data_IF_568533623312
#
_entry.id   IF_568533623312
#
_cell.length_a   1.000
_cell.length_b   1.000
_cell.length_c   1.000
_cell.angle_alpha   90.00
_cell.angle_beta   90.00
_cell.angle_gamma   90.00
#
_symmetry.space_group_name_H-M   'P 1'
#
loop_
_entity.id
_entity.type
_entity.pdbx_description
1 polymer ?
#
# COMPACT_ATOMS: atom_id res chain seq x y z
N UNK A 1 59.60 2.28 -1.98
CA UNK A 1 58.40 2.54 -1.55
C UNK A 1 57.57 3.25 -2.96
N UNK A 2 55.99 2.42 -3.22
CA UNK A 2 55.09 2.85 -4.21
C UNK A 2 54.89 1.49 -5.31
N UNK A 3 54.46 0.44 -4.37
CA UNK A 3 53.70 -0.70 -5.06
C UNK A 3 52.19 -1.20 -3.94
N UNK A 4 51.44 -0.52 -4.04
CA UNK A 4 50.00 -0.88 -3.27
C UNK A 4 48.72 -0.01 -3.61
N UNK A 5 49.05 1.10 -4.43
CA UNK A 5 47.66 2.09 -4.41
C UNK A 5 46.45 1.43 -6.16
N UNK A 6 47.13 0.19 -6.70
CA UNK A 6 46.55 0.12 -7.92
C UNK A 6 45.65 -1.16 -7.81
N UNK A 7 45.92 -1.94 -6.68
CA UNK A 7 45.00 -3.35 -6.38
C UNK A 7 44.13 -2.62 -5.77
N UNK A 8 43.87 -2.02 -4.51
CA UNK A 8 42.63 -1.40 -3.79
C UNK A 8 41.85 -0.59 -4.51
N UNK A 9 42.02 0.41 -5.60
CA UNK A 9 41.52 0.63 -6.82
C UNK A 9 40.36 -0.04 -7.94
N UNK A 10 41.00 -1.20 -8.14
CA UNK A 10 40.40 -1.64 -9.01
C UNK A 10 39.11 -2.93 -8.43
N UNK A 11 39.57 -3.11 -7.37
CA UNK A 11 38.94 -4.22 -6.31
C UNK A 11 37.48 -3.45 -5.90
N UNK A 12 37.70 -1.82 -5.47
CA UNK A 12 36.45 -1.20 -5.15
C UNK A 12 35.60 -1.18 -6.16
N UNK A 13 35.96 -0.62 -7.90
CA UNK A 13 35.32 -0.54 -8.88
C UNK A 13 34.57 -1.84 -9.24
N UNK A 14 35.10 -2.99 -9.11
CA UNK A 14 34.29 -4.45 -9.26
C UNK A 14 33.35 -4.62 -7.72
N UNK A 15 34.24 -4.68 -6.66
CA UNK A 15 32.87 -4.52 -6.41
C UNK A 15 31.03 -3.59 -5.83
N UNK A 16 31.78 -2.48 -6.67
CA UNK A 16 30.35 -1.41 -6.60
C UNK A 16 29.62 -1.54 -7.77
N UNK A 17 30.29 -2.07 -9.32
CA UNK A 17 29.84 -2.63 -10.34
C UNK A 17 28.88 -4.12 -9.85
N UNK A 18 29.67 -5.03 -9.21
CA UNK A 18 28.66 -6.29 -8.45
C UNK A 18 27.62 -5.96 -7.73
N UNK A 19 27.36 -4.94 -6.94
CA UNK A 19 26.37 -4.25 -6.77
C UNK A 19 25.08 -3.23 -7.05
N UNK A 20 25.89 -3.06 -7.80
CA UNK A 20 24.67 -2.40 -9.07
C UNK A 20 23.78 -3.32 -10.02
N UNK A 21 24.76 -4.27 -10.31
CA UNK A 21 24.09 -5.26 -11.03
C UNK A 21 23.03 -6.40 -10.23
N UNK A 22 23.91 -6.52 -9.30
CA UNK A 22 22.71 -7.20 -8.16
C UNK A 22 21.40 -6.33 -8.14
N UNK A 23 21.34 -5.02 -7.77
CA UNK A 23 20.24 -4.17 -7.49
C UNK A 23 19.34 -4.49 -9.02
N UNK A 24 19.82 -3.99 -9.80
CA UNK A 24 19.22 -4.40 -11.11
C UNK A 24 18.45 -5.89 -11.50
N UNK A 25 19.15 -6.06 -11.35
CA UNK A 25 18.57 -7.79 -11.45
C UNK A 25 17.49 -8.34 -10.15
N UNK A 26 17.59 -7.46 -9.03
CA UNK A 26 16.64 -7.32 -7.58
C UNK A 26 15.24 -6.79 -8.24
N UNK A 27 15.83 -5.47 -8.94
CA UNK A 27 14.45 -4.49 -9.25
C UNK A 27 13.57 -5.28 -10.72
N UNK A 28 14.36 -5.86 -11.89
CA UNK A 28 13.87 -6.26 -12.94
C UNK A 28 13.26 -7.49 -12.64
N UNK A 29 13.63 -8.38 -11.23
CA UNK A 29 13.06 -9.83 -11.11
C UNK A 29 11.72 -9.18 -10.19
N UNK A 30 11.88 -8.16 -9.63
CA UNK A 30 10.52 -7.16 -8.85
C UNK A 30 9.35 -7.09 -9.63
N UNK A 31 9.64 -6.48 -10.79
CA UNK A 31 8.64 -5.83 -11.98
C UNK A 31 8.21 -7.22 -12.98
N UNK A 32 8.88 -8.15 -12.79
CA UNK A 32 8.43 -9.60 -13.07
C UNK A 32 7.39 -10.68 -12.36
N UNK A 33 7.64 -10.12 -11.26
CA UNK A 33 7.34 -10.50 -10.17
C UNK A 33 5.43 -9.77 -9.71
N UNK A 34 5.43 -8.63 -10.33
CA UNK A 34 4.57 -7.46 -9.67
C UNK A 34 3.78 -7.48 -11.01
N UNK A 35 4.11 -8.17 -12.39
CA UNK A 35 3.32 -8.20 -13.65
C UNK A 35 2.89 -9.76 -13.19
N UNK A 36 3.31 -10.55 -13.25
CA UNK A 36 3.07 -11.97 -12.64
C UNK A 36 1.36 -11.84 -11.40
N UNK A 37 1.60 -10.96 -10.38
CA UNK A 37 0.61 -10.88 -9.43
C UNK A 37 -0.36 -10.23 -10.41
N UNK A 38 -0.49 -9.16 -11.11
CA UNK A 38 -1.69 -8.26 -11.53
C UNK A 38 -2.20 -9.50 -12.54
N UNK A 39 -1.83 -10.15 -13.17
CA UNK A 39 -2.12 -10.95 -14.01
C UNK A 39 -3.01 -12.10 -13.44
N UNK A 40 -2.18 -12.83 -12.18
CA UNK A 40 -2.89 -13.75 -11.31
C UNK A 40 -4.23 -12.90 -10.92
N UNK A 41 -3.94 -11.46 -10.16
CA UNK A 41 -5.24 -11.21 -9.47
C UNK A 41 -6.29 -10.66 -10.15
N UNK A 42 -6.24 -10.49 -11.25
CA UNK A 42 -6.89 -9.92 -12.34
C UNK A 42 -8.08 -11.71 -12.85
N UNK A 43 -7.11 -12.22 -12.85
CA UNK A 43 -8.05 -14.09 -12.51
C UNK A 43 -8.65 -14.11 -11.86
N UNK A 44 -8.05 -13.69 -10.32
CA UNK A 44 -8.98 -14.19 -9.18
C UNK A 44 -10.17 -13.16 -9.50
N UNK A 45 -10.20 -11.76 -9.83
CA UNK A 45 -11.19 -11.04 -9.87
C UNK A 45 -12.60 -11.48 -10.52
N UNK A 46 -11.84 -12.02 -11.98
CA UNK A 46 -12.65 -12.70 -12.88
C UNK A 46 -13.72 -13.75 -12.39
N UNK A 47 -12.70 -14.73 -11.91
CA UNK A 47 -13.58 -15.38 -10.80
C UNK A 47 -14.58 -15.18 -9.83
N UNK A 48 -14.12 -14.50 -8.87
CA UNK A 48 -15.10 -13.41 -8.14
C UNK A 48 -16.14 -13.02 -8.35
N UNK A 49 -16.26 -12.64 -9.62
CA UNK A 49 -17.45 -11.85 -10.62
C UNK A 49 -18.24 -12.79 -10.89
N UNK A 50 -17.88 -13.83 -11.37
CA UNK A 50 -19.05 -14.77 -11.47
C UNK A 50 -18.91 -15.83 -10.70
N UNK A 51 -18.66 -15.88 -9.17
CA UNK A 51 -19.03 -16.40 -8.29
C UNK A 51 -20.45 -15.48 -7.48
N UNK A 52 -20.27 -13.96 -7.36
CA UNK A 52 -21.08 -13.09 -7.44
C UNK A 52 -22.37 -12.69 -8.28
N UNK A 53 -22.22 -13.36 -9.68
CA UNK A 53 -23.04 -13.01 -10.48
C UNK A 53 -24.22 -14.78 -10.25
N UNK A 54 -23.64 -15.41 -10.20
CA UNK A 54 -24.40 -17.03 -9.78
C UNK A 54 -24.84 -17.67 -8.40
N UNK A 55 -24.31 -16.11 -7.05
CA UNK A 55 -24.10 -16.81 -5.53
C UNK A 55 -25.30 -15.64 -5.24
N UNK A 56 -26.29 -15.46 -4.56
CA UNK A 56 -26.46 -14.26 -3.78
C UNK A 56 -25.60 -14.15 -2.36
N UNK A 57 -25.94 -13.10 -1.79
CA UNK A 57 -25.36 -13.09 -0.46
C UNK A 57 -25.64 -14.07 0.66
N UNK A 58 -24.69 -14.86 0.63
CA UNK A 58 -24.55 -16.32 1.55
C UNK A 58 -23.34 -16.62 2.13
N UNK A 59 -23.38 -17.84 2.88
CA UNK A 59 -22.63 -18.82 3.13
C UNK A 59 -22.23 -20.63 2.01
N UNK A 60 -21.52 -20.41 1.49
CA UNK A 60 -21.36 -21.76 0.67
C UNK A 60 -20.06 -23.05 1.27
N UNK A 61 -20.87 -23.81 0.73
CA UNK A 61 -19.29 -25.14 1.14
C UNK A 61 -19.22 -25.27 -0.78
N UNK A 62 -17.80 -25.14 -0.67
CA UNK A 62 -17.22 -25.59 -2.44
C UNK A 62 -16.12 -26.73 -2.15
N UNK A 63 -16.81 -28.07 -2.42
CA UNK A 63 -15.23 -28.97 -1.68
C UNK A 63 -15.18 -28.74 0.03
N UNK A 64 -13.89 -28.78 0.03
CA UNK A 64 -13.07 -28.32 0.73
C UNK A 64 -12.92 -26.87 1.24
N UNK A 65 -13.70 -26.17 0.75
CA UNK A 65 -13.07 -24.44 0.45
C UNK A 65 -14.30 -24.31 1.32
N UNK A 66 -14.72 -22.92 1.93
CA UNK A 66 -15.87 -22.42 3.05
C UNK A 66 -16.13 -20.86 2.23
N UNK A 67 -16.79 -20.91 0.78
CA UNK A 67 -16.69 -19.65 0.44
C UNK A 67 -18.04 -18.85 1.26
N UNK A 68 -17.90 -17.54 1.14
CA UNK A 68 -18.89 -16.22 1.96
C UNK A 68 -18.64 -14.99 0.69
N UNK A 69 -20.45 -15.35 0.44
CA UNK A 69 -20.18 -14.16 -0.30
C UNK A 69 -21.35 -13.09 0.43
N UNK A 70 -20.69 -11.89 0.19
CA UNK A 70 -21.14 -10.48 1.39
C UNK A 70 -21.44 -9.44 0.36
N UNK A 71 -22.63 -9.34 1.18
CA UNK A 71 -23.12 -7.79 0.54
C UNK A 71 -22.02 -6.73 0.21
N UNK A 72 -22.12 -5.73 -1.02
CA UNK A 72 -21.03 -4.35 -0.95
C UNK A 72 -21.25 -3.98 0.32
N UNK A 73 -20.00 -3.40 0.97
CA UNK A 73 -20.00 -2.49 1.34
C UNK A 73 -20.82 -1.29 1.70
N UNK A 74 -21.73 -1.36 2.30
CA UNK A 74 -22.95 0.04 3.14
C UNK A 74 -21.96 1.16 3.68
N UNK A 75 -21.62 1.75 2.84
CA UNK A 75 -20.92 3.06 3.64
C UNK A 75 -21.75 4.86 3.33
N UNK A 76 -21.87 5.47 4.17
CA UNK A 76 -22.54 6.77 4.24
C UNK A 76 -21.80 7.25 2.99
N UNK A 77 -22.50 7.88 2.51
CA UNK A 77 -21.82 9.06 1.22
C UNK A 77 -21.69 10.46 1.95
N UNK A 78 -20.66 10.64 2.78
CA UNK A 78 -20.51 11.50 3.11
C UNK A 78 -20.98 13.07 2.74
N UNK A 79 -20.33 13.34 1.69
CA UNK A 79 -21.06 14.42 0.49
C UNK A 79 -22.39 14.52 0.39
N UNK A 80 -23.06 13.86 -0.01
CA UNK A 80 -24.86 13.88 0.42
C UNK A 80 -25.22 13.52 2.10
N UNK A 81 -24.68 13.29 2.54
CA UNK A 81 -25.57 13.46 4.18
C UNK A 81 -24.87 14.62 4.40
N UNK A 82 -23.54 15.33 4.34
CA UNK A 82 -23.71 16.55 4.86
C UNK A 82 -24.20 17.79 4.49
N UNK A 83 -24.70 17.65 3.28
CA UNK A 83 -25.81 18.17 2.38
C UNK A 83 -26.80 18.38 3.18
N UNK A 84 -27.46 17.29 3.61
CA UNK A 84 -29.08 16.73 4.25
C UNK A 84 -28.65 17.35 5.88
N UNK A 85 -26.96 16.63 6.50
CA UNK A 85 -27.43 16.90 7.90
C UNK A 85 -26.01 17.57 7.88
N UNK A 86 -26.04 19.20 8.16
CA UNK A 86 -24.56 19.86 8.45
C UNK A 86 -24.36 19.59 10.04
N UNK A 87 -22.94 19.61 9.78
CA UNK A 87 -22.26 19.22 11.37
C UNK A 87 -22.73 20.12 12.24
N UNK A 88 -22.63 21.56 11.99
CA UNK A 88 -22.98 22.49 13.00
C UNK A 88 -24.78 22.37 13.25
N UNK A 89 -25.67 20.98 13.13
CA UNK A 89 -27.68 21.52 13.65
C UNK A 89 -27.11 19.41 13.78
N UNK A 90 -26.00 18.46 13.56
CA UNK A 90 -25.86 17.32 13.90
C UNK A 90 -24.81 16.93 14.46
N UNK A 91 -23.88 17.56 15.33
CA UNK A 91 -22.90 17.36 15.62
C UNK A 91 -22.26 15.99 16.43
N UNK A 92 -23.62 15.22 17.37
CA UNK A 92 -23.61 13.82 17.43
C UNK A 92 -23.60 12.69 16.36
N UNK A 93 -23.68 13.42 14.74
CA UNK A 93 -23.41 12.27 13.72
C UNK A 93 -22.20 12.49 12.61
N UNK A 94 -21.18 13.18 13.47
CA UNK A 94 -19.85 13.59 13.29
C UNK A 94 -18.73 13.36 14.31
N UNK A 95 -17.23 12.78 13.53
CA UNK A 95 -16.34 12.10 14.18
C UNK A 95 -15.61 13.50 14.22
N UNK A 96 -15.19 14.43 15.29
CA UNK A 96 -14.08 15.05 15.60
C UNK A 96 -12.56 13.93 15.20
N UNK A 97 -11.82 14.05 14.13
CA UNK A 97 -10.29 13.77 14.43
C UNK A 97 -9.53 14.89 14.07
N UNK A 98 -8.42 14.48 14.18
CA UNK A 98 -7.03 15.51 14.25
C UNK A 98 -7.00 15.50 12.59
N UNK A 99 -6.53 16.20 12.09
CA UNK A 99 -6.32 16.91 10.80
C UNK A 99 -5.28 16.01 10.16
N UNK A 100 -4.98 16.02 9.12
CA UNK A 100 -3.96 14.96 8.28
C UNK A 100 -3.14 15.87 8.74
N UNK A 101 -1.49 14.71 8.58
CA UNK A 101 -0.06 14.90 8.83
C UNK A 101 -0.01 16.35 8.05
N UNK A 102 0.06 16.24 6.62
CA UNK A 102 0.16 18.01 6.00
C UNK A 102 0.03 18.63 6.68
N UNK A 103 -1.34 18.67 7.59
CA UNK A 103 -1.76 20.41 7.69
C UNK A 103 -1.39 20.51 9.07
N UNK A 104 -1.23 19.46 9.92
CA UNK A 104 -0.76 19.66 11.09
C UNK A 104 0.73 20.29 10.97
N UNK A 105 1.40 19.71 10.22
CA UNK A 105 3.16 19.88 10.23
C UNK A 105 2.94 21.80 9.72
N UNK A 106 2.02 22.19 8.93
CA UNK A 106 1.75 23.73 8.90
C UNK A 106 1.66 24.64 9.67
N UNK A 107 0.70 23.82 10.78
CA UNK A 107 0.21 24.46 11.83
C UNK A 107 0.58 25.01 12.94
N UNK A 108 1.44 23.10 13.42
CA UNK A 108 2.41 23.63 14.59
C UNK A 108 3.87 23.32 14.37
N UNK A 109 4.78 23.29 15.04
CA UNK A 109 6.66 23.48 14.83
C UNK A 109 6.90 21.63 14.29
N UNK A 110 7.21 21.55 13.62
CA UNK A 110 7.71 20.14 13.32
C UNK A 110 8.23 18.79 14.47
N UNK A 111 9.12 19.42 15.62
CA UNK A 111 9.26 19.32 17.01
C UNK A 111 8.28 18.80 17.91
N UNK A 112 6.60 19.12 17.68
CA UNK A 112 5.84 18.91 18.79
C UNK A 112 4.60 18.17 17.76
N UNK A 113 5.00 17.45 16.24
CA UNK A 113 4.36 16.82 15.70
C UNK A 113 5.22 15.25 15.69
N UNK A 114 6.22 14.96 15.13
CA UNK A 114 7.05 14.06 15.66
C UNK A 114 6.93 13.47 17.00
N UNK A 115 6.53 14.07 18.15
CA UNK A 115 6.53 13.16 19.49
C UNK A 115 5.03 12.19 19.65
N UNK A 116 4.22 12.35 18.55
CA UNK A 116 3.02 12.05 18.28
C UNK A 116 2.77 11.05 16.98
N UNK A 117 4.34 10.75 16.00
CA UNK A 117 4.06 10.11 15.01
C UNK A 117 4.51 8.54 15.26
N UNK A 118 3.63 7.95 14.46
CA UNK A 118 4.19 6.42 14.21
C UNK A 118 4.59 6.18 12.90
N UNK A 119 6.21 5.84 13.22
CA UNK A 119 7.33 5.45 11.50
C UNK A 119 6.27 4.13 11.11
N UNK A 120 6.03 3.90 10.14
CA UNK A 120 5.89 2.64 9.11
C UNK A 120 7.33 2.10 9.27
N UNK A 121 7.12 0.95 8.71
CA UNK A 121 8.82 -0.10 8.10
C UNK A 121 8.77 0.61 6.98
N UNK A 122 10.15 0.63 6.60
CA UNK A 122 10.59 1.18 5.09
C UNK A 122 10.28 0.21 3.92
N UNK A 123 9.60 0.63 3.24
CA UNK A 123 9.02 -0.37 1.67
C UNK A 123 9.83 0.10 0.92
N UNK A 124 10.28 -0.86 -0.25
CA UNK A 124 10.61 -0.92 -1.70
C UNK A 124 9.91 -0.99 -3.04
N UNK A 125 9.48 0.07 -3.48
CA UNK A 125 8.77 0.20 -4.60
C UNK A 125 9.30 0.72 -5.73
N UNK A 126 9.22 -0.39 -6.60
CA UNK A 126 9.78 -0.42 -8.12
C UNK A 126 8.66 -0.05 -9.10
N UNK A 127 7.96 0.74 -10.21
CA UNK A 127 7.91 1.48 -10.78
C UNK A 127 8.18 1.38 -12.27
#
# INVERSE_FOLDING_TARGET
>A
MTANNTETATATDQDQHLKENLFELQAKRIAILQAEIAERQDEIDMLKILILDSHPAGTYQAGELKVQVKPGSRRVDGRRFEKTYPAAQYPDCYQLRPKPLSQLEKLLTTEKVEAYMVSGKPTVVVS
#
